data_IF_895548250539
#
_entry.id   IF_895548250539
#
_cell.length_a   1.000
_cell.length_b   1.000
_cell.length_c   1.000
_cell.angle_alpha   90.00
_cell.angle_beta   90.00
_cell.angle_gamma   90.00
#
_symmetry.space_group_name_H-M   'P 1'
#
loop_
_entity.id
_entity.type
_entity.pdbx_description
1 polymer ?
#
# COMPACT_ATOMS: atom_id res chain seq x y z
N UNK A 1 37.34 -0.71 -60.82
CA UNK A 1 36.33 -0.39 -59.70
C UNK A 1 36.31 -2.18 -58.68
N UNK A 2 36.85 -1.61 -57.68
CA UNK A 2 36.68 -2.95 -56.70
C UNK A 2 36.45 -2.73 -55.40
N UNK A 3 35.16 -3.37 -55.38
CA UNK A 3 34.47 -3.60 -54.15
C UNK A 3 35.55 -3.52 -52.79
N UNK A 4 34.92 -3.06 -52.05
CA UNK A 4 35.40 -3.71 -50.66
C UNK A 4 34.55 -4.16 -49.87
N UNK A 5 35.22 -5.81 -49.64
CA UNK A 5 34.55 -6.95 -49.03
C UNK A 5 34.25 -6.40 -47.63
N UNK A 6 33.72 -6.10 -46.82
CA UNK A 6 33.40 -5.70 -45.30
C UNK A 6 33.35 -7.52 -44.74
N UNK A 7 34.68 -7.69 -43.52
CA UNK A 7 35.00 -8.37 -43.40
C UNK A 7 33.33 -9.20 -42.36
N UNK A 8 33.11 -10.43 -42.88
CA UNK A 8 31.55 -10.72 -41.90
C UNK A 8 32.01 -11.16 -40.31
N UNK A 9 33.30 -11.07 -40.21
CA UNK A 9 33.65 -11.34 -37.82
C UNK A 9 33.48 -9.87 -37.86
N UNK A 10 33.79 -8.89 -38.45
CA UNK A 10 33.34 -7.72 -37.78
C UNK A 10 31.57 -7.07 -37.73
N UNK A 11 31.39 -7.16 -38.74
CA UNK A 11 29.93 -7.33 -38.71
C UNK A 11 29.23 -8.29 -37.42
N UNK A 12 29.44 -9.57 -37.41
CA UNK A 12 29.42 -9.92 -36.12
C UNK A 12 29.52 -10.07 -34.86
N UNK A 13 30.88 -8.94 -34.73
CA UNK A 13 31.50 -8.54 -33.64
C UNK A 13 30.58 -6.92 -33.46
N UNK A 14 30.61 -6.83 -34.21
CA UNK A 14 29.28 -5.23 -34.25
C UNK A 14 28.19 -5.31 -33.59
N UNK A 15 27.18 -6.47 -34.16
CA UNK A 15 26.37 -6.85 -34.51
C UNK A 15 26.07 -7.84 -32.59
N UNK A 16 26.95 -8.57 -31.89
CA UNK A 16 27.17 -9.01 -30.65
C UNK A 16 27.71 -7.55 -29.71
N UNK A 17 28.38 -6.51 -30.03
CA UNK A 17 28.17 -5.44 -29.25
C UNK A 17 26.90 -4.22 -29.28
N UNK A 18 26.27 -4.25 -30.65
CA UNK A 18 25.47 -3.79 -30.81
C UNK A 18 23.77 -4.06 -29.56
N UNK A 19 24.17 -5.69 -29.16
CA UNK A 19 23.57 -6.13 -28.45
C UNK A 19 23.76 -6.17 -27.14
N UNK A 20 25.32 -5.85 -26.70
CA UNK A 20 25.95 -5.42 -25.51
C UNK A 20 26.38 -4.24 -24.75
N UNK A 21 26.06 -3.38 -25.46
CA UNK A 21 26.42 -2.01 -25.14
C UNK A 21 25.66 -0.88 -26.20
N UNK A 22 24.47 -0.71 -25.47
CA UNK A 22 23.80 0.61 -25.49
C UNK A 22 22.27 0.52 -25.45
N UNK A 23 21.85 0.86 -23.98
CA UNK A 23 20.38 1.65 -24.18
C UNK A 23 19.07 0.71 -24.11
N UNK A 24 19.16 -0.77 -24.19
CA UNK A 24 17.95 -1.16 -24.82
C UNK A 24 16.97 -0.97 -23.46
N UNK A 25 16.54 0.02 -23.63
CA UNK A 25 15.24 0.24 -22.71
C UNK A 25 13.48 -0.64 -23.06
N UNK A 26 13.75 -1.10 -22.28
CA UNK A 26 12.57 -2.61 -22.34
C UNK A 26 11.43 -2.44 -22.29
N UNK A 27 10.36 -2.49 -22.96
CA UNK A 27 9.08 -2.64 -22.93
C UNK A 27 8.14 -4.49 -23.36
N UNK A 28 8.08 -4.73 -22.30
CA UNK A 28 7.67 -5.78 -22.73
C UNK A 28 6.37 -6.61 -22.30
N UNK A 29 5.57 -7.66 -22.51
CA UNK A 29 4.55 -7.92 -22.39
C UNK A 29 4.67 -9.22 -21.46
N UNK A 30 3.82 -9.33 -20.41
CA UNK A 30 3.28 -10.25 -19.51
C UNK A 30 1.99 -10.66 -19.71
N UNK A 31 1.48 -12.36 -20.19
CA UNK A 31 -0.17 -12.12 -20.04
C UNK A 31 -0.65 -11.13 -19.24
N UNK A 32 -1.42 -10.29 -19.52
CA UNK A 32 -2.14 -9.35 -19.14
C UNK A 32 -1.57 -8.18 -18.48
N UNK A 33 -0.45 -8.10 -18.93
CA UNK A 33 0.24 -6.66 -18.34
C UNK A 33 1.06 -6.60 -19.91
N UNK A 34 1.68 -4.65 -19.72
CA UNK A 34 2.41 -3.86 -20.67
C UNK A 34 3.53 -3.53 -19.44
N UNK A 35 4.81 -3.96 -19.16
CA UNK A 35 6.02 -3.54 -18.58
C UNK A 35 6.44 -2.41 -19.60
N UNK A 36 6.91 -1.44 -19.49
CA UNK A 36 7.96 -0.61 -19.94
C UNK A 36 8.88 0.23 -18.79
N UNK A 37 9.78 0.68 -19.85
CA UNK A 37 10.46 2.04 -19.37
C UNK A 37 10.20 3.11 -20.02
N UNK A 38 10.12 4.68 -18.93
CA UNK A 38 9.15 5.64 -19.28
C UNK A 38 10.17 6.35 -20.12
N UNK A 39 11.43 5.68 -20.40
CA UNK A 39 12.87 6.87 -21.34
C UNK A 39 11.93 6.36 -22.42
N UNK A 40 11.47 5.52 -22.92
CA UNK A 40 10.97 4.89 -24.36
C UNK A 40 9.85 5.69 -24.79
N UNK A 41 8.98 6.52 -24.07
CA UNK A 41 8.12 6.92 -24.87
C UNK A 41 7.50 8.24 -24.41
N UNK A 42 7.75 9.42 -24.86
CA UNK A 42 7.51 10.66 -24.12
C UNK A 42 6.05 10.74 -23.86
N UNK A 43 5.57 10.58 -24.68
CA UNK A 43 3.65 10.12 -24.74
C UNK A 43 2.73 9.27 -23.86
N UNK A 44 3.44 8.05 -23.11
CA UNK A 44 3.32 6.90 -22.86
C UNK A 44 1.51 7.21 -22.16
N UNK A 45 1.58 7.96 -21.33
CA UNK A 45 0.08 8.58 -21.02
C UNK A 45 -0.67 8.86 -22.12
N UNK A 46 -0.37 8.57 -23.50
CA UNK A 46 -1.43 8.07 -24.43
C UNK A 46 -1.39 6.78 -24.79
N UNK A 47 -0.71 6.00 -24.52
CA UNK A 47 -1.21 4.51 -24.59
C UNK A 47 -1.11 4.21 -23.40
N UNK A 48 -1.39 4.54 -22.28
CA UNK A 48 -1.89 3.72 -21.64
C UNK A 48 -2.75 4.82 -21.07
N UNK A 49 -4.19 5.60 -20.80
CA UNK A 49 -5.02 6.44 -20.35
C UNK A 49 -5.34 6.11 -19.31
N UNK A 50 -5.44 4.99 -18.28
CA UNK A 50 -5.42 5.06 -17.04
C UNK A 50 -4.26 4.70 -16.31
N UNK A 51 -3.40 4.82 -16.81
CA UNK A 51 -1.93 4.46 -16.07
C UNK A 51 -1.49 6.07 -15.90
N UNK A 52 -1.36 7.09 -15.51
CA UNK A 52 -1.07 8.38 -15.99
C UNK A 52 0.75 8.06 -15.16
N UNK A 53 1.60 8.32 -15.58
CA UNK A 53 2.82 8.32 -15.23
C UNK A 53 3.65 9.66 -15.09
N UNK A 54 3.96 9.77 -13.60
CA UNK A 54 5.11 11.18 -13.24
C UNK A 54 6.14 10.80 -14.13
N UNK A 55 6.20 12.24 -14.51
CA UNK A 55 7.76 12.29 -15.47
C UNK A 55 8.83 11.93 -14.40
N UNK A 56 9.61 11.03 -14.78
CA UNK A 56 10.96 10.47 -14.23
C UNK A 56 10.93 9.56 -13.88
N UNK A 57 9.82 8.49 -13.73
CA UNK A 57 9.76 7.12 -13.59
C UNK A 57 10.54 6.37 -14.37
N UNK A 58 11.53 5.26 -14.50
CA UNK A 58 12.48 4.35 -14.76
C UNK A 58 11.00 3.11 -15.47
N UNK A 59 10.32 2.72 -14.25
CA UNK A 59 9.50 1.01 -14.79
C UNK A 59 8.60 1.11 -14.26
N UNK A 60 7.45 0.57 -15.51
CA UNK A 60 6.17 0.97 -14.73
C UNK A 60 5.88 -0.73 -15.25
N UNK A 61 4.42 -1.03 -14.66
CA UNK A 61 3.67 -2.42 -15.03
C UNK A 61 2.25 -1.75 -15.32
N UNK A 62 1.77 -2.24 -16.31
CA UNK A 62 0.11 -1.86 -16.50
C UNK A 62 -0.49 -3.05 -17.14
N UNK A 63 -1.36 -3.72 -15.88
CA UNK A 63 -2.08 -4.44 -15.93
C UNK A 63 -3.42 -4.61 -16.56
N UNK A 64 -4.11 -5.61 -17.43
CA UNK A 64 -5.84 -5.04 -17.94
C UNK A 64 -6.17 -6.69 -17.76
N UNK A 65 -7.37 -6.74 -17.51
CA UNK A 65 -7.93 -8.26 -17.62
C UNK A 65 -6.76 -9.15 -16.88
N UNK A 66 -6.88 -9.15 -15.94
CA UNK A 66 -5.52 -10.27 -15.21
C UNK A 66 -6.65 -11.20 -14.85
N UNK A 67 -6.38 -12.40 -14.78
CA UNK A 67 -7.12 -13.81 -14.50
C UNK A 67 -6.51 -14.05 -13.59
N UNK A 68 -5.26 -14.48 -13.15
CA UNK A 68 -4.71 -14.60 -12.32
C UNK A 68 -3.35 -13.37 -11.84
N UNK A 69 -4.09 -13.01 -10.49
CA UNK A 69 -2.95 -11.79 -10.55
C UNK A 69 -2.11 -12.48 -9.64
N UNK A 70 -1.78 -13.89 -8.86
CA UNK A 70 -0.80 -14.06 -8.19
C UNK A 70 0.81 -14.50 -9.03
N UNK A 71 0.26 -15.23 -10.14
CA UNK A 71 0.77 -15.33 -11.18
C UNK A 71 1.29 -13.97 -12.58
N UNK A 72 0.42 -13.33 -12.12
CA UNK A 72 0.80 -11.79 -13.19
C UNK A 72 1.66 -10.95 -12.38
N UNK A 73 1.60 -11.15 -10.67
CA UNK A 73 2.74 -9.75 -9.92
C UNK A 73 4.09 -10.78 -9.65
N UNK A 74 4.09 -12.18 -10.00
CA UNK A 74 5.83 -12.82 -10.03
C UNK A 74 6.20 -12.81 -11.49
N UNK A 75 5.21 -12.12 -12.77
CA UNK A 75 5.86 -11.77 -14.13
C UNK A 75 6.30 -11.04 -14.05
N UNK A 76 5.99 -9.34 -13.09
CA UNK A 76 6.17 -8.39 -12.95
C UNK A 76 7.37 -8.12 -12.33
N UNK A 77 8.40 -7.43 -12.65
CA UNK A 77 9.76 -7.45 -12.41
C UNK A 77 9.59 -6.53 -10.45
N UNK A 78 10.13 -6.78 -9.41
CA UNK A 78 10.00 -6.38 -8.46
C UNK A 78 10.72 -4.86 -8.45
N UNK A 79 11.59 -4.43 -8.77
CA UNK A 79 12.18 -2.94 -9.25
C UNK A 79 10.89 -2.46 -9.72
N UNK A 80 9.81 -2.80 -10.26
CA UNK A 80 8.78 -1.68 -10.92
C UNK A 80 8.30 -0.94 -10.20
N UNK A 81 8.38 0.56 -10.38
CA UNK A 81 8.41 1.49 -9.51
C UNK A 81 6.76 1.94 -9.32
N UNK A 82 6.22 1.74 -10.71
CA UNK A 82 4.60 1.90 -10.28
C UNK A 82 3.74 0.92 -11.42
N UNK A 83 2.75 0.11 -10.18
CA UNK A 83 2.02 -1.06 -10.53
C UNK A 83 0.39 -0.11 -11.16
N UNK A 84 -0.05 -0.75 -11.94
CA UNK A 84 -1.74 -0.25 -12.32
C UNK A 84 -1.89 -1.24 -12.67
N UNK A 85 -3.42 -1.65 -11.96
CA UNK A 85 -4.12 -2.74 -12.18
C UNK A 85 -6.16 -1.74 -12.93
N UNK A 86 -6.25 -2.83 -13.81
CA UNK A 86 -7.46 -3.10 -13.92
C UNK A 86 -8.11 -3.96 -14.19
N UNK A 87 -9.61 -4.27 -13.64
CA UNK A 87 -10.19 -5.22 -13.63
C UNK A 87 -9.78 -6.57 -13.22
N UNK A 88 -8.62 -6.32 -12.42
CA UNK A 88 -7.86 -8.02 -12.20
C UNK A 88 -7.95 -8.42 -11.34
N UNK A 89 -9.34 -7.89 -9.81
CA UNK A 89 -9.67 -8.78 -9.06
C UNK A 89 -11.04 -9.18 -9.09
N UNK A 90 -11.75 -9.26 -9.91
CA UNK A 90 -13.00 -9.69 -10.36
C UNK A 90 -13.66 -11.26 -10.72
N UNK A 91 -12.44 -12.20 -11.20
CA UNK A 91 -12.60 -13.32 -10.96
C UNK A 91 -11.85 -14.08 -9.41
N UNK A 92 -11.56 -13.18 -8.33
CA UNK A 92 -10.75 -13.65 -7.81
C UNK A 92 -12.30 -13.15 -6.69
N UNK A 93 -13.33 -13.96 -6.27
CA UNK A 93 -14.38 -13.87 -5.42
C UNK A 93 -14.33 -14.59 -4.16
N UNK A 94 -13.57 -15.02 -4.26
CA UNK A 94 -13.11 -15.97 -2.77
C UNK A 94 -11.81 -15.72 -2.04
N UNK A 95 -11.17 -14.53 -2.93
CA UNK A 95 -10.12 -14.03 -2.10
C UNK A 95 -9.94 -13.77 -1.04
N UNK A 96 -9.55 -14.32 0.09
CA UNK A 96 -9.19 -13.57 1.22
C UNK A 96 -8.12 -12.78 2.07
N UNK A 97 -7.02 -13.27 1.52
CA UNK A 97 -5.87 -12.36 1.32
C UNK A 97 -5.52 -11.73 0.88
N UNK A 98 -4.75 -10.14 0.11
CA UNK A 98 -4.31 -9.59 -0.96
C UNK A 98 -3.16 -8.72 -0.36
N UNK A 99 -1.83 -8.88 -0.58
CA UNK A 99 -0.73 -8.29 -0.33
C UNK A 99 -0.33 -7.38 -1.82
N UNK A 100 0.57 -6.16 -1.31
CA UNK A 100 1.07 -5.34 -2.15
C UNK A 100 2.35 -5.17 -1.00
N UNK A 101 3.52 -5.33 -2.42
CA UNK A 101 4.80 -5.43 -1.35
C UNK A 101 6.07 -4.43 -2.50
N UNK A 102 6.37 -3.46 -2.10
CA UNK A 102 7.28 -3.08 -2.90
C UNK A 102 6.44 -1.94 -4.04
N UNK A 103 5.58 -1.98 -4.23
CA UNK A 103 5.17 -1.82 -5.30
C UNK A 103 4.62 -0.34 -5.03
N UNK A 104 4.71 1.04 -5.90
CA UNK A 104 3.60 2.06 -5.84
C UNK A 104 2.12 1.34 -6.83
N UNK A 105 1.63 1.59 -5.82
CA UNK A 105 -0.01 1.85 -6.70
C UNK A 105 -0.30 3.28 -6.93
N UNK A 106 -0.24 3.41 -8.19
CA UNK A 106 -0.46 4.79 -8.63
C UNK A 106 -2.08 5.20 -9.40
N UNK A 107 -2.47 4.23 -9.87
CA UNK A 107 -3.53 4.36 -10.84
C UNK A 107 -4.49 3.07 -11.08
N UNK A 108 -5.03 2.40 -9.87
CA UNK A 108 -5.74 1.17 -9.60
C UNK A 108 -7.34 1.51 -9.49
N UNK A 109 -7.69 2.26 -11.31
CA UNK A 109 -8.85 2.57 -10.99
C UNK A 109 -9.77 1.21 -11.65
N UNK A 110 -11.00 1.37 -10.82
CA UNK A 110 -12.34 -0.19 -10.52
C UNK A 110 -11.97 -1.34 -10.42
N UNK A 111 -10.43 -1.37 -8.96
CA UNK A 111 -10.07 -2.42 -8.30
C UNK A 111 -10.72 -2.93 -7.29
N UNK A 112 -12.06 -3.57 -7.37
CA UNK A 112 -13.41 -3.82 -6.75
C UNK A 112 -12.59 -5.13 -5.69
N UNK A 113 -12.26 -5.15 -4.07
CA UNK A 113 -12.15 -5.80 -3.08
C UNK A 113 -12.97 -6.72 -3.50
N UNK A 114 -12.52 -7.95 -3.24
CA UNK A 114 -13.65 -9.08 -3.52
C UNK A 114 -14.49 -8.81 -1.83
N UNK A 115 -15.65 -9.30 -2.04
CA UNK A 115 -16.52 -8.87 -0.43
C UNK A 115 -15.64 -10.16 0.86
N UNK A 116 -15.51 -11.16 0.07
CA UNK A 116 -14.90 -12.16 1.42
C UNK A 116 -13.46 -11.64 1.83
N UNK A 117 -12.61 -10.68 1.38
CA UNK A 117 -11.55 -9.35 1.66
C UNK A 117 -11.42 -10.10 2.83
N UNK A 118 -10.63 -10.51 4.00
CA UNK A 118 -10.04 -10.75 5.35
C UNK A 118 -9.09 -9.72 5.66
N UNK A 119 -7.80 -9.46 4.95
CA UNK A 119 -6.67 -9.37 4.99
C UNK A 119 -6.35 -8.16 3.76
N UNK A 120 -6.01 -7.20 3.66
CA UNK A 120 -5.22 -6.05 2.94
C UNK A 120 -3.86 -5.90 3.58
N UNK A 121 -2.88 -5.67 2.49
CA UNK A 121 -1.63 -5.44 2.70
C UNK A 121 -0.76 -4.50 2.01
N UNK A 122 -0.55 -3.28 2.29
CA UNK A 122 0.09 -2.53 1.68
C UNK A 122 1.48 -2.00 2.62
N UNK A 123 2.38 -2.68 1.90
CA UNK A 123 3.69 -2.21 2.54
C UNK A 123 5.44 -1.94 1.73
N UNK A 124 5.43 -0.97 2.52
CA UNK A 124 6.78 -0.29 1.22
C UNK A 124 6.41 0.36 0.08
N UNK A 125 5.36 0.94 0.02
CA UNK A 125 4.21 1.60 -0.82
C UNK A 125 4.42 3.04 -0.82
N UNK A 126 4.25 3.97 -1.83
CA UNK A 126 4.38 5.19 -2.07
C UNK A 126 3.26 6.21 -1.60
N UNK A 127 2.49 5.45 -0.03
CA UNK A 127 1.44 6.45 -0.11
C UNK A 127 2.05 7.14 0.99
N UNK A 128 1.26 8.86 0.52
CA UNK A 128 1.78 9.76 1.75
C UNK A 128 0.54 10.18 2.66
N UNK A 129 -0.46 9.98 2.30
CA UNK A 129 -2.01 10.29 3.11
C UNK A 129 -2.92 8.88 2.87
N UNK A 130 -3.22 8.60 4.03
CA UNK A 130 -4.44 7.33 3.82
C UNK A 130 -5.27 7.33 3.17
N UNK A 131 -6.24 8.53 2.94
CA UNK A 131 -6.71 8.64 2.20
C UNK A 131 -7.08 8.31 0.86
N UNK A 132 -5.59 8.25 0.29
CA UNK A 132 -5.33 7.39 -1.10
C UNK A 132 -6.16 6.41 -1.45
N UNK A 133 -5.68 5.14 -0.10
CA UNK A 133 -6.35 4.00 -0.50
C UNK A 133 -8.00 3.94 -1.09
N UNK A 134 -8.78 5.57 -1.03
CA UNK A 134 -10.09 5.11 -1.30
C UNK A 134 -9.75 5.34 -2.60
N UNK A 135 -8.95 5.83 -3.60
CA UNK A 135 -8.28 6.20 -5.15
C UNK A 135 -8.25 4.44 -5.48
N UNK A 136 -7.37 3.97 -4.40
CA UNK A 136 -7.02 2.87 -4.55
C UNK A 136 -7.92 1.71 -4.87
N UNK A 137 -9.13 1.66 -3.89
CA UNK A 137 -9.71 0.55 -3.44
C UNK A 137 -11.39 1.11 -3.32
N UNK A 138 -12.16 1.79 -4.41
CA UNK A 138 -12.98 2.76 -4.05
C UNK A 138 -14.41 1.84 -2.88
N UNK A 139 -14.01 0.24 -3.25
CA UNK A 139 -15.34 -0.08 -2.63
C UNK A 139 -14.61 -0.60 -0.97
N UNK A 140 -13.28 -0.39 -0.76
CA UNK A 140 -12.91 -0.66 0.48
C UNK A 140 -13.84 0.31 1.61
N UNK A 141 -14.03 1.51 1.20
CA UNK A 141 -14.42 2.65 2.14
C UNK A 141 -16.00 2.85 1.78
N UNK A 142 -16.71 2.38 0.69
CA UNK A 142 -18.04 2.98 0.11
C UNK A 142 -19.02 1.77 0.56
N UNK A 143 -19.87 2.26 1.42
CA UNK A 143 -21.09 1.87 1.28
C UNK A 143 -21.95 2.45 0.17
N UNK A 144 -21.43 2.49 -1.05
CA UNK A 144 -22.08 3.10 -2.24
C UNK A 144 -22.61 1.82 -3.20
N UNK A 145 -23.38 0.97 -2.47
CA UNK A 145 -24.52 0.14 -3.61
C UNK A 145 -25.20 1.23 -4.03
N UNK A 146 -25.48 0.93 -5.59
CA UNK A 146 -26.87 1.68 -5.89
C UNK A 146 -28.09 1.39 -5.18
N UNK A 147 -28.76 1.88 -5.00
CA UNK A 147 -29.95 2.64 -4.50
C UNK A 147 -31.14 2.23 -4.22
N UNK A 148 -31.07 0.21 -4.06
CA UNK A 148 -31.95 -0.79 -4.36
C UNK A 148 -31.11 -2.06 -2.89
N UNK A 149 -30.69 -1.49 -2.17
CA UNK A 149 -30.56 -2.08 -0.93
C UNK A 149 -30.71 -1.51 0.37
N UNK A 150 -31.46 -2.30 1.47
CA UNK A 150 -32.11 -1.36 2.23
C UNK A 150 -31.35 -1.62 3.62
N UNK A 151 -30.00 -1.80 3.82
CA UNK A 151 -29.31 -1.81 4.71
C UNK A 151 -27.77 -1.28 3.73
N UNK A 152 -26.97 -0.10 4.77
CA UNK A 152 -25.30 0.30 4.47
C UNK A 152 -24.80 -0.66 5.13
N UNK A 153 -24.50 -1.60 3.81
CA UNK A 153 -23.44 -2.56 3.87
C UNK A 153 -22.10 -2.03 5.05
N UNK A 154 -21.63 -2.07 6.10
CA UNK A 154 -20.48 -1.57 6.47
C UNK A 154 -19.02 -2.84 6.26
N UNK A 155 -18.43 -2.55 4.91
CA UNK A 155 -17.26 -3.04 4.94
C UNK A 155 -16.57 -3.83 6.37
N UNK A 156 -16.19 -4.91 6.61
CA UNK A 156 -15.35 -5.39 7.90
C UNK A 156 -14.10 -6.12 7.01
N UNK A 157 -12.99 -5.41 7.52
CA UNK A 157 -11.75 -6.37 7.14
C UNK A 157 -10.88 -6.87 8.58
N UNK A 158 -10.71 -7.54 8.62
CA UNK A 158 -9.82 -8.45 9.88
C UNK A 158 -8.61 -7.73 10.12
N UNK A 159 -7.83 -7.24 8.76
CA UNK A 159 -6.48 -6.97 9.13
C UNK A 159 -6.19 -5.77 7.83
N UNK A 160 -6.15 -4.69 8.69
CA UNK A 160 -5.06 -3.35 7.57
C UNK A 160 -3.86 -3.35 7.89
N UNK A 161 -2.90 -3.86 6.91
CA UNK A 161 -1.41 -3.62 7.44
C UNK A 161 -1.13 -3.04 6.12
N UNK A 162 -0.51 -1.61 6.71
CA UNK A 162 0.26 -0.51 6.10
C UNK A 162 1.42 0.11 6.91
N UNK A 163 2.02 -0.98 7.04
CA UNK A 163 3.43 -0.96 7.93
C UNK A 163 4.43 -0.82 6.85
N UNK A 164 5.73 0.12 7.16
CA UNK A 164 6.50 0.25 6.24
C UNK A 164 6.32 0.87 5.15
N UNK A 165 5.04 2.18 5.48
CA UNK A 165 5.44 3.05 4.45
C UNK A 165 5.77 4.45 4.84
N UNK A 166 7.03 4.65 4.54
CA UNK A 166 8.50 5.64 5.01
C UNK A 166 7.25 7.22 5.12
N UNK A 167 6.25 7.73 3.72
CA UNK A 167 5.95 8.79 3.65
C UNK A 167 4.51 8.99 4.26
N UNK A 168 4.09 7.72 4.68
CA UNK A 168 2.80 7.99 5.10
C UNK A 168 2.37 8.48 6.42
N UNK A 169 2.14 9.93 6.01
CA UNK A 169 2.39 11.14 7.32
C UNK A 169 1.48 11.87 7.58
N UNK A 170 0.02 11.76 6.94
CA UNK A 170 -1.54 11.98 6.87
C UNK A 170 -2.58 10.90 6.49
N UNK A 171 -3.42 11.53 7.60
CA UNK A 171 -4.78 10.71 7.51
C UNK A 171 -5.49 11.00 6.10
N UNK A 172 -5.78 12.42 5.85
CA UNK A 172 -6.64 13.10 4.97
C UNK A 172 -8.29 12.83 5.54
N UNK A 173 -8.83 13.80 5.44
CA UNK A 173 -10.39 13.47 6.07
C UNK A 173 -11.35 12.49 5.67
N UNK A 174 -11.83 11.72 6.85
CA UNK A 174 -12.93 10.67 6.46
C UNK A 174 -12.17 9.40 5.83
N UNK A 175 -10.81 9.38 5.89
CA UNK A 175 -10.11 7.89 5.16
C UNK A 175 -10.22 7.05 5.10
N UNK A 176 -10.86 6.20 6.35
CA UNK A 176 -11.60 4.80 6.77
C UNK A 176 -13.32 5.16 7.19
N UNK A 177 -13.76 6.09 6.69
CA UNK A 177 -14.97 6.26 6.88
C UNK A 177 -15.98 5.13 6.65
N UNK A 178 -16.82 4.76 7.46
CA UNK A 178 -17.60 3.73 7.48
C UNK A 178 -17.17 1.79 7.40
N UNK A 179 -15.71 2.52 7.64
CA UNK A 179 -15.05 0.46 7.73
C UNK A 179 -15.23 -0.16 9.14
N UNK A 180 -14.94 -0.99 9.47
CA UNK A 180 -15.02 -2.10 10.39
C UNK A 180 -13.27 -2.60 10.43
N UNK A 181 -12.23 -2.55 11.39
CA UNK A 181 -11.38 -3.17 11.50
C UNK A 181 -11.19 -3.92 13.08
N UNK A 182 -10.40 -5.20 12.67
CA UNK A 182 -10.15 -6.14 13.41
C UNK A 182 -8.86 -5.55 14.64
N UNK A 183 -7.89 -5.38 13.49
CA UNK A 183 -6.65 -5.13 13.19
C UNK A 183 -5.89 -4.06 12.27
N UNK A 184 -5.85 -2.82 12.76
CA UNK A 184 -4.95 -1.72 11.80
C UNK A 184 -3.15 -1.63 12.50
N UNK A 185 -2.30 -2.15 11.33
CA UNK A 185 -0.91 -2.12 11.16
C UNK A 185 -0.06 -0.81 10.46
N UNK A 186 0.31 0.38 11.38
CA UNK A 186 1.12 0.92 10.87
C UNK A 186 2.79 1.36 11.51
N UNK A 187 3.12 0.06 11.50
CA UNK A 187 4.40 -0.19 12.13
C UNK A 187 5.77 0.74 10.94
N UNK A 188 6.07 1.43 11.63
CA UNK A 188 7.20 2.05 10.79
C UNK A 188 6.86 3.36 9.74
N UNK A 189 5.50 4.36 9.81
CA UNK A 189 4.84 4.75 9.79
C UNK A 189 4.83 6.43 10.30
N UNK A 190 5.64 7.70 9.39
CA UNK A 190 5.37 8.67 10.84
C UNK A 190 3.71 9.26 10.32
N UNK A 191 2.87 8.40 10.46
CA UNK A 191 1.35 8.85 10.89
C UNK A 191 1.18 8.68 12.09
N UNK A 192 0.45 10.13 12.33
CA UNK A 192 -0.13 10.13 13.93
C UNK A 192 -1.14 9.59 14.19
N UNK A 193 -0.94 8.59 15.56
CA UNK A 193 -2.13 7.72 15.88
C UNK A 193 -3.17 8.60 16.34
N UNK A 194 -2.79 10.25 17.13
CA UNK A 194 -4.04 11.14 17.38
C UNK A 194 -4.81 11.56 15.66
N UNK A 195 -4.23 11.12 14.68
CA UNK A 195 -5.04 11.71 13.65
C UNK A 195 -6.36 10.62 13.10
N UNK A 196 -6.19 9.26 13.20
CA UNK A 196 -7.19 8.02 13.42
C UNK A 196 -8.42 8.63 14.16
N UNK A 197 -8.44 9.77 14.90
CA UNK A 197 -9.76 9.88 15.64
C UNK A 197 -10.76 10.54 14.14
N UNK A 198 -10.29 11.02 13.40
CA UNK A 198 -10.85 12.18 12.50
C UNK A 198 -11.16 11.03 10.84
N UNK A 199 -10.58 10.07 11.16
CA UNK A 199 -11.02 8.73 10.61
C UNK A 199 -12.21 8.06 9.90
N UNK A 200 -13.20 8.61 10.55
CA UNK A 200 -14.71 8.04 10.48
C UNK A 200 -14.41 6.23 10.47
N UNK A 201 -13.71 5.85 11.25
CA UNK A 201 -13.54 4.86 11.23
C UNK A 201 -14.42 3.56 12.57
N UNK A 202 -15.59 3.10 12.20
CA UNK A 202 -16.19 2.68 13.17
C UNK A 202 -15.83 1.95 14.47
N UNK A 203 -14.73 0.77 13.98
CA UNK A 203 -14.82 -0.25 15.40
C UNK A 203 -13.52 -0.25 14.83
N UNK A 204 -12.29 -0.74 16.00
CA UNK A 204 -11.06 -1.12 15.96
C UNK A 204 -10.33 -2.07 17.34
N UNK A 205 -10.38 -2.93 17.14
CA UNK A 205 -10.42 -4.15 18.46
C UNK A 205 -8.47 -3.82 18.66
N UNK A 206 -7.57 -3.73 17.80
CA UNK A 206 -6.02 -4.13 17.72
C UNK A 206 -5.29 -2.70 16.81
N UNK A 207 -3.98 -1.88 17.57
CA UNK A 207 -3.71 -0.80 16.73
C UNK A 207 -1.86 -1.28 17.35
N UNK A 208 -1.23 -1.83 16.20
CA UNK A 208 0.05 -1.85 16.08
C UNK A 208 0.94 -0.71 15.42
N UNK A 209 1.66 0.24 16.33
CA UNK A 209 2.50 1.88 16.15
C UNK A 209 4.02 1.47 16.26
N UNK A 210 4.46 0.54 15.98
CA UNK A 210 5.93 0.07 16.09
C UNK A 210 7.04 1.24 15.60
N UNK A 211 7.87 1.13 16.26
CA UNK A 211 9.19 2.38 16.01
C UNK A 211 8.55 3.74 14.52
N UNK A 212 7.29 4.01 14.72
CA UNK A 212 6.54 4.91 13.99
C UNK A 212 7.46 6.55 14.14
N UNK A 213 7.91 6.63 15.85
CA UNK A 213 8.65 7.75 15.65
C UNK A 213 7.43 8.88 16.72
N UNK A 214 6.17 8.42 16.94
CA UNK A 214 5.28 9.32 17.47
C UNK A 214 5.89 10.03 18.89
N UNK A 215 5.77 11.10 18.81
CA UNK A 215 6.07 12.16 19.51
C UNK A 215 4.80 12.27 20.57
N UNK A 216 3.99 12.17 20.09
CA UNK A 216 2.21 12.19 20.72
C UNK A 216 1.87 10.65 21.09
N UNK A 217 1.24 10.82 22.36
CA UNK A 217 0.21 9.43 23.19
C UNK A 217 -0.94 9.37 22.01
N UNK A 218 -1.26 8.35 22.39
CA UNK A 218 -2.03 7.17 21.51
C UNK A 218 -3.75 7.02 22.56
N UNK A 219 -3.62 7.53 23.91
CA UNK A 219 -4.54 7.65 24.82
C UNK A 219 -5.82 8.15 24.13
N UNK A 220 -6.32 9.14 23.91
CA UNK A 220 -7.12 9.94 23.26
C UNK A 220 -7.77 8.57 22.31
N UNK A 221 -6.92 8.04 21.70
CA UNK A 221 -7.18 6.68 20.21
C UNK A 221 -7.99 5.43 21.10
N UNK A 222 -6.91 4.98 22.45
CA UNK A 222 -7.47 3.82 23.03
C UNK A 222 -8.79 3.76 23.54
N UNK A 223 -9.20 4.91 24.36
CA UNK A 223 -10.21 5.14 24.92
C UNK A 223 -10.80 4.91 23.80
N UNK A 224 -11.46 6.03 22.57
CA UNK A 224 -11.88 5.89 21.55
C UNK A 224 -12.76 5.21 21.20
N UNK A 225 -11.82 4.04 20.87
CA UNK A 225 -11.99 2.94 20.01
C UNK A 225 -12.14 1.67 21.12
N UNK A 226 -11.68 1.78 22.27
CA UNK A 226 -11.90 0.63 23.33
C UNK A 226 -11.21 -0.28 23.25
N UNK A 227 -9.63 -0.35 22.72
CA UNK A 227 -9.03 -1.04 21.86
C UNK A 227 -8.52 -1.95 22.72
N UNK A 228 -8.16 -3.34 22.58
CA UNK A 228 -8.01 -4.44 23.25
C UNK A 228 -6.60 -4.84 23.20
N UNK A 229 -5.57 -4.47 22.58
CA UNK A 229 -4.58 -4.60 22.11
C UNK A 229 -3.88 -3.22 21.26
N UNK A 230 -2.51 -3.04 21.86
CA UNK A 230 -1.73 -1.92 21.50
C UNK A 230 -0.43 -2.34 22.03
N UNK A 231 0.13 -2.01 20.50
CA UNK A 231 1.52 -2.20 20.38
C UNK A 231 2.41 -1.09 20.18
N UNK A 232 3.42 0.03 20.99
CA UNK A 232 4.39 1.04 20.67
C UNK A 232 6.06 0.62 20.97
N UNK A 233 5.83 -0.57 20.42
CA UNK A 233 7.41 -0.71 20.81
C UNK A 233 8.54 -0.23 19.78
N UNK A 234 9.40 0.32 20.43
CA UNK A 234 10.64 0.49 19.61
C UNK A 234 10.36 2.26 19.15
N UNK A 235 9.62 3.09 19.91
CA UNK A 235 9.07 4.41 20.18
C UNK A 235 9.98 4.81 20.53
N UNK A 236 10.61 6.53 20.59
CA UNK A 236 11.25 7.49 21.38
C UNK A 236 10.27 7.77 22.40
N UNK A 237 11.20 8.03 23.78
CA UNK A 237 11.05 8.39 24.97
C UNK A 237 9.65 8.97 25.62
N UNK A 238 8.86 8.49 26.45
CA UNK A 238 8.03 9.34 27.11
C UNK A 238 7.32 8.28 27.76
N UNK A 239 7.02 8.98 29.21
CA UNK A 239 7.12 8.43 30.47
C UNK A 239 5.50 7.71 30.50
N UNK A 240 5.30 7.30 30.61
CA UNK A 240 3.32 6.79 30.91
C UNK A 240 2.87 7.45 31.95
N UNK A 241 1.88 8.60 31.89
CA UNK A 241 0.99 9.30 33.13
C UNK A 241 -0.01 9.13 33.54
N UNK A 242 -0.27 8.80 35.00
CA UNK A 242 -1.81 8.36 35.27
C UNK A 242 -3.01 8.38 33.98
N UNK A 243 -3.26 9.68 34.04
CA UNK A 243 -3.66 10.21 33.13
C UNK A 243 -3.96 9.11 31.50
N UNK A 244 -2.98 8.70 31.03
CA UNK A 244 -2.85 7.88 29.57
C UNK A 244 -3.53 6.01 30.43
N UNK A 245 -3.24 5.84 31.53
CA UNK A 245 -3.51 4.68 31.84
C UNK A 245 -5.59 4.62 32.05
N UNK A 246 -6.11 5.67 32.27
CA UNK A 246 -7.52 5.98 32.68
C UNK A 246 -8.14 5.54 31.15
N UNK A 247 -7.44 5.53 30.08
CA UNK A 247 -8.04 5.58 28.51
C UNK A 247 -7.46 4.10 28.20
N UNK A 248 -6.76 3.24 28.91
CA UNK A 248 -6.74 1.93 28.85
C UNK A 248 -7.52 0.95 29.28
N UNK A 249 -8.73 1.41 30.02
CA UNK A 249 -9.53 0.61 30.78
C UNK A 249 -10.06 -1.01 30.00
N UNK A 250 -10.18 -1.16 28.71
CA UNK A 250 -10.44 -2.27 27.75
C UNK A 250 -9.41 -3.14 27.37
N UNK A 251 -8.01 -2.65 27.76
CA UNK A 251 -7.24 -3.02 26.99
C UNK A 251 -6.69 -4.56 28.01
N UNK A 252 -6.52 -5.62 26.84
CA UNK A 252 -6.47 -7.11 27.77
C UNK A 252 -4.41 -7.22 26.95
N UNK A 253 -3.92 -5.94 26.12
CA UNK A 253 -3.15 -6.55 25.63
C UNK A 253 -1.77 -4.92 25.85
N UNK A 254 -1.33 -4.75 25.91
CA UNK A 254 -0.17 -3.84 25.77
C UNK A 254 1.46 -4.08 25.54
N UNK A 255 1.95 -3.93 24.50
CA UNK A 255 3.26 -4.00 24.06
C UNK A 255 4.20 -2.75 24.05
N UNK A 256 5.23 -2.32 25.00
CA UNK A 256 6.18 -1.41 24.95
C UNK A 256 7.45 -1.78 25.02
N UNK A 257 7.69 -2.70 24.22
CA UNK A 257 9.53 -3.50 23.85
C UNK A 257 10.05 -2.13 23.27
N UNK A 258 11.72 -2.37 23.67
CA UNK A 258 12.56 -1.77 23.37
C UNK A 258 12.05 -0.27 23.23
N UNK A 259 11.66 -0.01 24.26
CA UNK A 259 11.48 1.72 24.68
C UNK A 259 12.63 2.02 25.74
N UNK A 260 13.07 3.03 25.15
CA UNK A 260 13.92 3.66 26.91
C UNK A 260 13.28 4.69 27.99
N UNK A 261 11.86 3.94 28.53
CA UNK A 261 12.01 4.15 29.81
C UNK A 261 12.80 4.61 31.00
N UNK A 262 12.51 5.77 31.31
CA UNK A 262 13.07 6.38 32.50
C UNK A 262 12.43 5.59 33.47
N UNK A 263 11.17 5.76 33.70
CA UNK A 263 9.98 5.68 34.47
C UNK A 263 8.48 4.71 34.18
N UNK A 264 8.47 3.62 34.99
CA UNK A 264 7.10 3.28 34.75
C UNK A 264 5.86 3.60 36.04
N UNK A 265 5.12 4.36 35.74
CA UNK A 265 3.87 4.69 36.74
C UNK A 265 3.55 3.16 38.05
N UNK A 266 3.22 3.44 38.96
CA UNK A 266 3.23 2.63 39.94
C UNK A 266 1.86 2.02 39.90
N UNK A 267 0.98 2.37 38.90
CA UNK A 267 -0.38 1.83 39.08
C UNK A 267 -0.66 1.09 37.65
N UNK A 268 -1.06 -0.39 37.80
CA UNK A 268 -1.68 -1.41 37.23
C UNK A 268 -3.03 -1.73 38.34
#
# INVERSE_FOLDING_TARGET
>A
MERPLFPSTLLSLLLLALMSLGLMSWAWTAPSCTIGDSSLWPNISYYIPFCPLAPGLHLFASCFNVNDLAQTLREVPQDTEVLCLQDALEPLKSLNTLSFHGSCLNCSQNVQLPISLGRLTLRHSCLTELKELQGLFPNLVSGSSPATSPSPRTSFLEVLDLSANLQLSRLGGRALHGLQLHSLRLDGTPLNALDLLGSDLLHLDSLYLVGTGAEKRPGNVTGYFELRALDLGRNQTQNLEDGDLLSFRSLELLSLHAMAFSYIPPIF
#
